data_IF_637505095477
#
_entry.id   IF_637505095477
#
_cell.length_a   1.000
_cell.length_b   1.000
_cell.length_c   1.000
_cell.angle_alpha   90.00
_cell.angle_beta   90.00
_cell.angle_gamma   90.00
#
_symmetry.space_group_name_H-M   'P 1'
#
loop_
_entity.id
_entity.type
_entity.pdbx_description
1 polymer ?
#
# COMPACT_ATOMS: atom_id res chain seq x y z
N UNK A 1 4.34 23.92 6.92
CA UNK A 1 4.89 22.67 6.37
C UNK A 1 4.52 21.16 7.26
N UNK A 2 4.08 20.46 6.58
CA UNK A 2 3.55 18.85 7.23
C UNK A 2 4.50 18.03 6.28
N UNK A 3 5.62 17.09 7.03
CA UNK A 3 5.18 15.66 6.11
C UNK A 3 4.67 14.50 6.38
N UNK A 4 4.47 13.81 5.30
CA UNK A 4 3.74 12.97 5.38
C UNK A 4 4.98 11.82 4.82
N UNK A 5 5.16 10.24 5.27
CA UNK A 5 5.91 9.44 4.65
C UNK A 5 4.91 8.46 4.25
N UNK A 6 4.94 8.44 2.99
CA UNK A 6 3.98 6.74 2.59
C UNK A 6 5.65 5.55 1.87
N UNK A 7 5.10 4.21 2.29
CA UNK A 7 6.14 3.62 2.22
C UNK A 7 5.43 2.15 1.60
N UNK A 8 5.42 1.82 0.38
CA UNK A 8 5.61 0.46 -0.31
C UNK A 8 5.94 -0.83 0.35
N UNK A 9 5.16 -1.79 1.12
CA UNK A 9 5.76 -3.15 1.78
C UNK A 9 7.22 -3.62 0.38
N UNK A 10 8.21 -3.77 0.80
CA UNK A 10 9.40 -4.87 0.33
C UNK A 10 8.72 -5.76 -0.75
N UNK A 11 9.59 -6.44 -1.52
CA UNK A 11 9.36 -7.38 -2.35
C UNK A 11 8.67 -8.52 -1.33
N UNK A 12 7.07 -9.02 -1.79
CA UNK A 12 6.92 -9.87 -1.06
C UNK A 12 7.23 -11.76 -1.84
N UNK A 13 7.24 -12.62 -1.50
CA UNK A 13 7.59 -13.93 -2.31
C UNK A 13 6.59 -14.23 -3.62
N UNK A 14 5.52 -13.93 -3.50
CA UNK A 14 4.73 -14.10 -4.64
C UNK A 14 5.19 -12.44 -5.77
N UNK A 15 5.50 -11.37 -5.28
CA UNK A 15 5.85 -10.54 -6.11
C UNK A 15 7.06 -11.47 -7.10
N UNK A 16 7.74 -12.28 -6.05
CA UNK A 16 8.68 -12.69 -7.08
C UNK A 16 8.68 -13.87 -7.70
N UNK A 17 7.38 -14.70 -7.64
CA UNK A 17 6.70 -15.97 -7.95
C UNK A 17 5.90 -15.50 -9.55
N UNK A 18 5.75 -13.66 -9.72
CA UNK A 18 4.96 -13.47 -10.86
C UNK A 18 3.23 -13.52 -10.46
N UNK A 19 2.83 -13.92 -9.20
CA UNK A 19 1.30 -14.18 -8.86
C UNK A 19 0.94 -12.76 -8.49
N UNK A 20 -0.64 -12.63 -8.39
CA UNK A 20 -1.33 -12.06 -7.97
C UNK A 20 -1.72 -12.02 -6.46
N UNK A 21 -1.39 -11.49 -5.83
CA UNK A 21 -1.93 -11.05 -4.16
C UNK A 21 -2.77 -11.01 -3.77
N UNK A 22 -3.11 -9.73 -3.44
CA UNK A 22 -4.37 -9.00 -3.02
C UNK A 22 -3.94 -9.27 -1.73
N UNK A 23 -5.56 -10.23 -1.16
CA UNK A 23 -5.95 -10.31 0.50
C UNK A 23 -4.76 -11.02 0.94
N UNK A 24 -4.35 -12.19 0.33
CA UNK A 24 -3.49 -13.80 0.33
C UNK A 24 -2.38 -12.85 1.23
N UNK A 25 -2.08 -13.42 2.80
CA UNK A 25 -1.49 -12.75 3.64
C UNK A 25 0.28 -13.36 3.56
N UNK A 26 0.92 -13.28 2.07
CA UNK A 26 2.39 -13.81 2.27
C UNK A 26 3.09 -12.95 2.80
N UNK A 27 4.66 -13.24 3.01
CA UNK A 27 5.49 -12.94 4.28
C UNK A 27 6.43 -12.00 2.58
N UNK A 28 7.07 -11.03 3.59
CA UNK A 28 7.93 -10.59 2.29
C UNK A 28 9.60 -11.67 1.41
N UNK A 29 10.19 -11.65 0.41
CA UNK A 29 11.07 -12.10 -0.17
C UNK A 29 12.61 -11.77 0.96
N UNK A 30 13.49 -12.66 0.85
CA UNK A 30 15.09 -12.19 1.43
C UNK A 30 15.06 -10.79 0.99
N UNK A 31 14.79 -10.50 -0.49
CA UNK A 31 15.19 -9.36 -0.85
C UNK A 31 14.11 -8.09 -0.09
N UNK A 32 12.94 -8.13 -0.30
CA UNK A 32 12.24 -7.76 0.48
C UNK A 32 12.63 -6.95 1.99
N UNK A 33 13.00 -7.91 2.64
CA UNK A 33 13.45 -7.76 4.16
C UNK A 33 14.18 -6.61 3.93
N UNK A 34 15.79 -6.98 2.46
CA UNK A 34 16.69 -5.89 2.97
C UNK A 34 16.61 -4.49 2.68
N UNK A 35 15.09 -4.52 1.69
CA UNK A 35 14.66 -3.33 1.18
C UNK A 35 14.35 -2.61 2.10
N UNK A 36 13.53 -2.89 2.70
CA UNK A 36 12.70 -2.34 4.59
C UNK A 36 14.68 -2.20 5.24
N UNK A 37 15.17 -2.69 5.33
CA UNK A 37 16.61 -2.37 6.27
C UNK A 37 16.83 -1.24 5.55
N UNK A 38 17.12 -1.04 4.11
CA UNK A 38 17.67 0.43 3.60
C UNK A 38 16.67 1.37 3.64
N UNK A 39 15.36 0.84 3.77
CA UNK A 39 14.33 2.19 3.36
C UNK A 39 14.34 3.00 5.14
N UNK A 40 15.00 1.81 5.76
CA UNK A 40 15.02 2.51 7.40
C UNK A 40 16.17 3.24 7.54
N UNK A 41 17.29 3.12 7.19
CA UNK A 41 18.79 3.64 6.82
C UNK A 41 18.16 5.06 6.50
N UNK A 42 18.08 5.16 5.14
CA UNK A 42 17.59 6.20 4.54
C UNK A 42 16.93 7.31 5.27
N UNK A 43 15.98 6.87 5.63
CA UNK A 43 14.57 7.61 6.34
C UNK A 43 15.45 8.20 7.74
N UNK A 44 16.48 7.47 8.81
CA UNK A 44 17.29 7.77 9.94
C UNK A 44 18.40 8.73 9.46
N UNK A 45 18.85 8.65 8.44
CA UNK A 45 20.11 9.41 7.62
C UNK A 45 19.70 10.71 7.28
N UNK A 46 18.29 11.06 6.86
CA UNK A 46 17.65 12.16 6.38
C UNK A 46 16.81 12.62 7.36
N UNK A 47 17.28 11.97 8.82
CA UNK A 47 16.78 12.82 10.26
C UNK A 47 14.88 12.93 10.19
N UNK A 48 14.42 11.90 9.48
CA UNK A 48 13.08 11.84 9.42
C UNK A 48 12.92 11.03 10.73
N UNK A 49 11.94 11.77 11.52
CA UNK A 49 11.48 10.70 13.26
C UNK A 49 9.48 11.03 12.89
N UNK A 50 8.89 9.93 13.43
CA UNK A 50 7.72 9.85 13.70
C UNK A 50 6.86 10.11 14.65
N UNK A 51 5.96 10.35 15.23
CA UNK A 51 5.08 9.87 16.23
C UNK A 51 4.13 9.04 16.33
N UNK A 52 3.65 8.59 14.81
CA UNK A 52 2.35 7.39 15.13
C UNK A 52 3.08 6.91 13.63
N UNK A 53 2.59 5.62 13.54
CA UNK A 53 2.73 4.90 12.13
C UNK A 53 1.41 4.03 12.01
N UNK A 54 0.58 3.68 10.66
CA UNK A 54 -0.34 3.29 10.29
C UNK A 54 0.31 2.28 9.59
N UNK A 55 -0.08 1.20 9.17
CA UNK A 55 -0.19 -0.27 8.53
C UNK A 55 -1.98 -0.82 7.78
N UNK A 56 -1.44 -2.25 7.28
CA UNK A 56 -2.16 -2.45 6.35
C UNK A 56 -2.57 -4.16 7.65
N UNK A 57 -3.41 -4.65 8.17
CA UNK A 57 -3.18 -6.22 8.60
C UNK A 57 -2.72 -7.17 8.01
N UNK A 58 -2.13 -7.07 6.40
CA UNK A 58 -1.03 -8.25 6.55
C UNK A 58 0.12 -7.98 6.49
N UNK A 59 1.13 -8.97 6.46
CA UNK A 59 2.35 -9.64 7.03
C UNK A 59 2.93 -8.45 6.62
N UNK A 60 3.07 -8.81 4.96
CA UNK A 60 4.35 -8.14 4.40
C UNK A 60 4.36 -6.81 5.04
N UNK A 61 3.35 -5.97 5.31
CA UNK A 61 3.41 -4.63 5.27
C UNK A 61 3.70 -4.13 6.44
N UNK A 62 2.99 -4.97 7.57
CA UNK A 62 3.59 -4.88 8.78
C UNK A 62 4.86 -5.17 9.11
N UNK A 63 5.78 -6.09 8.42
CA UNK A 63 7.16 -6.44 8.35
C UNK A 63 8.10 -5.36 8.12
N UNK A 64 7.23 -4.78 7.09
CA UNK A 64 8.27 -3.71 6.30
C UNK A 64 8.54 -2.68 7.27
N UNK A 65 7.23 -2.21 8.01
CA UNK A 65 6.81 -0.99 8.97
C UNK A 65 8.23 -1.48 9.98
N UNK A 66 7.99 -2.61 10.50
CA UNK A 66 8.72 -2.93 12.05
C UNK A 66 9.84 -2.75 11.76
N UNK A 67 10.44 -3.68 10.40
CA UNK A 67 11.73 -3.44 10.15
C UNK A 67 12.64 -1.93 10.04
N UNK A 68 11.61 -0.90 9.09
CA UNK A 68 11.78 0.50 9.47
C UNK A 68 12.15 1.01 10.41
N UNK A 69 10.77 0.83 11.05
CA UNK A 69 10.75 1.52 12.51
C UNK A 69 12.40 0.96 13.66
N UNK A 70 12.73 -0.41 13.41
CA UNK A 70 13.52 -0.28 14.03
C UNK A 70 14.94 -0.07 13.70
N UNK A 71 15.23 -0.13 12.38
CA UNK A 71 16.54 0.93 12.08
C UNK A 71 16.40 1.99 12.21
N UNK A 72 15.54 2.83 12.75
CA UNK A 72 15.24 4.06 12.84
C UNK A 72 15.19 4.32 14.18
N UNK A 73 15.30 3.44 15.41
CA UNK A 73 14.95 3.28 16.70
C UNK A 73 13.66 4.24 17.10
N UNK A 74 12.81 3.73 16.11
CA UNK A 74 11.50 4.13 16.99
C UNK A 74 10.25 3.56 17.00
N UNK A 75 11.04 2.36 17.84
CA UNK A 75 10.10 0.75 17.79
C UNK A 75 9.12 1.28 18.99
N UNK A 76 9.08 2.46 19.37
CA UNK A 76 7.77 2.82 20.76
C UNK A 76 6.88 3.48 20.10
N UNK A 77 6.66 4.14 19.27
CA UNK A 77 5.96 4.80 18.37
C UNK A 77 4.39 4.29 18.42
N UNK A 78 2.97 4.18 18.71
CA UNK A 78 2.13 3.88 18.17
C UNK A 78 2.15 3.06 17.18
N UNK A 79 1.25 1.55 16.80
CA UNK A 79 1.36 1.27 15.08
C UNK A 79 0.11 1.42 15.70
N UNK A 80 -1.04 1.87 14.56
CA UNK A 80 -2.39 1.61 14.04
C UNK A 80 -2.75 0.56 12.93
N UNK A 81 -3.11 -0.98 13.17
CA UNK A 81 -3.11 -1.67 11.83
C UNK A 81 -4.66 -1.66 11.00
N UNK A 82 -5.15 -1.29 9.99
CA UNK A 82 -6.42 -1.33 9.33
C UNK A 82 -6.45 -2.01 8.33
N UNK A 83 -7.53 -3.08 8.29
CA UNK A 83 -7.82 -3.95 6.73
C UNK A 83 -8.57 -2.54 5.95
N UNK A 84 -8.50 -1.31 5.94
CA UNK A 84 -8.91 -0.56 4.84
C UNK A 84 -7.53 0.08 4.37
N UNK A 85 -6.82 0.02 4.91
CA UNK A 85 -4.94 -0.03 4.44
C UNK A 85 -4.65 -1.87 3.16
N UNK A 86 -5.53 -2.50 3.54
CA UNK A 86 -4.94 -3.63 2.68
C UNK A 86 -4.99 -3.15 0.95
N UNK A 87 -4.29 -4.15 0.32
CA UNK A 87 -4.19 -4.42 -0.85
C UNK A 87 -5.45 -4.33 -1.39
N UNK A 88 -5.57 -3.77 -2.94
CA UNK A 88 -6.89 -4.59 -3.73
C UNK A 88 -7.01 -5.92 -3.54
N UNK A 89 -8.41 -6.68 -3.07
CA UNK A 89 -9.24 -7.65 -3.24
C UNK A 89 -8.95 -8.09 -4.63
N UNK A 90 -7.78 -9.24 -5.04
CA UNK A 90 -8.39 -9.40 -6.59
C UNK A 90 -9.07 -10.77 -6.79
N UNK A 91 -9.72 -10.89 -6.20
CA UNK A 91 -10.93 -12.43 -5.89
C UNK A 91 -9.81 -13.49 -6.28
N UNK A 92 -11.01 -14.00 -7.38
CA UNK A 92 -10.46 -15.49 -7.51
C UNK A 92 -9.16 -15.60 -8.91
N UNK A 93 -8.54 -14.21 -8.85
CA UNK A 93 -7.23 -14.36 -8.92
C UNK A 93 -5.88 -14.43 -8.26
N UNK A 94 -6.79 -14.53 -7.23
CA UNK A 94 -5.66 -14.55 -6.08
C UNK A 94 -4.86 -15.95 -5.88
N UNK A 95 -3.40 -15.57 -6.18
CA UNK A 95 -2.67 -17.00 -6.35
C UNK A 95 -2.41 -17.98 -7.76
N UNK A 96 -3.03 -17.12 -8.81
CA UNK A 96 -2.51 -17.34 -9.79
C UNK A 96 -1.54 -16.50 -10.89
N UNK A 97 -0.36 -17.53 -11.32
CA UNK A 97 0.57 -16.26 -12.08
C UNK A 97 -0.13 -15.32 -13.35
N UNK A 98 1.06 -14.39 -12.78
CA UNK A 98 0.19 -13.20 -14.02
C UNK A 98 0.28 -13.81 -15.22
N UNK A 99 1.33 -14.22 -15.71
CA UNK A 99 1.74 -14.54 -17.42
C UNK A 99 0.58 -15.58 -17.84
N UNK A 100 0.18 -16.75 -17.17
CA UNK A 100 -0.44 -17.51 -17.55
C UNK A 100 -1.85 -17.18 -17.20
N UNK A 101 -2.20 -16.47 -16.04
CA UNK A 101 -3.67 -15.48 -16.28
C UNK A 101 -3.88 -14.38 -17.90
N UNK A 102 -2.41 -14.03 -17.93
CA UNK A 102 -2.80 -13.00 -19.61
C UNK A 102 -2.53 -13.79 -20.63
N UNK A 103 -2.34 -15.10 -20.76
CA UNK A 103 -2.15 -16.27 -22.25
C UNK A 103 -3.39 -16.95 -21.53
N UNK A 104 -4.01 -16.72 -20.38
CA UNK A 104 -5.76 -17.37 -21.12
C UNK A 104 -6.91 -16.62 -21.20
N UNK A 105 -6.86 -15.21 -21.04
CA UNK A 105 -7.37 -13.99 -20.43
C UNK A 105 -7.27 -13.03 -21.45
N UNK A 106 -6.48 -12.97 -22.29
CA UNK A 106 -5.83 -11.67 -22.90
C UNK A 106 -4.85 -10.49 -22.02
N UNK A 107 -4.10 -9.87 -22.57
CA UNK A 107 -3.08 -8.82 -22.06
C UNK A 107 -3.95 -7.54 -21.51
N UNK A 108 -4.82 -7.21 -22.03
CA UNK A 108 -5.77 -5.82 -22.21
C UNK A 108 -6.61 -6.56 -21.13
N UNK A 109 -7.34 -8.16 -21.24
CA UNK A 109 -8.04 -8.06 -19.88
C UNK A 109 -7.56 -8.03 -18.96
N UNK A 110 -6.66 -8.83 -18.52
CA UNK A 110 -5.44 -8.24 -17.48
C UNK A 110 -4.86 -7.17 -16.92
N UNK A 111 -4.38 -6.16 -18.14
CA UNK A 111 -4.39 -4.39 -17.62
C UNK A 111 -5.74 -4.41 -17.71
N UNK A 112 -6.63 -4.44 -17.80
CA UNK A 112 -7.81 -3.51 -17.13
C UNK A 112 -8.14 -4.15 -15.32
N UNK A 113 -8.18 -5.52 -15.20
CA UNK A 113 -8.36 -5.63 -14.02
C UNK A 113 -7.14 -5.50 -12.97
N UNK A 114 -6.11 -4.75 -13.67
CA UNK A 114 -4.82 -4.56 -12.56
C UNK A 114 -5.10 -2.62 -12.38
N UNK A 115 -5.22 -2.33 -13.64
CA UNK A 115 -5.05 -0.90 -13.53
C UNK A 115 -6.30 -0.16 -13.84
N UNK A 116 -7.77 -0.67 -14.36
CA UNK A 116 -8.74 0.33 -14.28
C UNK A 116 -9.34 0.29 -12.79
N UNK A 117 -9.92 1.98 -12.60
CA UNK A 117 -10.67 2.12 -11.93
C UNK A 117 -12.10 1.46 -11.72
N UNK A 118 -12.69 0.89 -12.96
CA UNK A 118 -14.05 0.33 -12.99
C UNK A 118 -14.12 -0.99 -12.78
N UNK A 119 -13.17 -1.39 -13.35
CA UNK A 119 -13.10 -3.07 -13.92
C UNK A 119 -12.45 -3.95 -12.35
N UNK A 120 -13.44 -4.76 -11.96
CA UNK A 120 -13.32 -5.94 -11.16
C UNK A 120 -12.75 -7.40 -11.49
N UNK A 121 -11.73 -7.46 -11.11
CA UNK A 121 -11.11 -9.00 -11.56
C UNK A 121 -12.50 -10.11 -11.18
N UNK A 122 -12.52 -11.26 -11.72
CA UNK A 122 -13.50 -12.34 -11.36
C UNK A 122 -13.81 -12.57 -9.49
N UNK A 123 -15.31 -12.53 -9.35
CA UNK A 123 -15.53 -12.72 -7.70
C UNK A 123 -14.70 -13.90 -6.99
N UNK A 124 -14.68 -14.32 -5.68
CA UNK A 124 -14.34 -14.92 -4.84
C UNK A 124 -15.56 -16.00 -4.33
N UNK A 125 -15.70 -17.30 -4.30
CA UNK A 125 -16.61 -17.94 -4.00
C UNK A 125 -17.04 -18.01 -2.55
N UNK A 126 -17.89 -17.49 -1.87
CA UNK A 126 -17.80 -17.67 0.00
C UNK A 126 -17.45 -19.26 0.23
N UNK A 127 -17.49 -19.89 -0.69
CA UNK A 127 -16.95 -21.44 -0.28
C UNK A 127 -15.14 -21.62 -0.30
N UNK A 128 -14.70 -20.71 -0.76
CA UNK A 128 -13.39 -20.89 -1.25
C UNK A 128 -12.76 -20.55 -0.27
N UNK A 129 -11.54 -21.41 -0.03
CA UNK A 129 -10.43 -21.28 1.22
C UNK A 129 -9.73 -20.02 1.39
N UNK A 130 -10.03 -18.87 0.14
CA UNK A 130 -9.08 -18.08 0.42
C UNK A 130 -10.22 -16.94 1.12
N UNK A 131 -11.63 -17.05 1.33
CA UNK A 131 -12.69 -16.60 1.71
C UNK A 131 -12.05 -16.47 3.50
N UNK A 132 -11.45 -15.81 3.88
CA UNK A 132 -10.75 -15.18 4.97
C UNK A 132 -12.32 -14.23 6.04
N UNK A 133 -13.14 -14.23 6.21
CA UNK A 133 -13.92 -13.26 6.48
C UNK A 133 -14.56 -13.92 8.02
N UNK A 134 -14.04 -14.82 8.32
CA UNK A 134 -13.72 -15.66 9.94
C UNK A 134 -12.41 -15.12 10.50
N UNK A 135 -11.64 -14.72 10.02
CA UNK A 135 -10.28 -14.40 10.63
C UNK A 135 -10.51 -13.30 11.25
N UNK A 136 -9.92 -13.94 12.63
CA UNK A 136 -9.87 -12.67 13.69
C UNK A 136 -9.25 -11.45 13.55
N UNK A 137 -9.10 -11.05 12.46
CA UNK A 137 -7.85 -9.71 11.68
C UNK A 137 -9.06 -8.65 10.89
N UNK A 138 -10.22 -9.92 10.84
CA UNK A 138 -10.98 -9.06 9.87
C UNK A 138 -12.82 -8.88 10.80
N UNK A 139 -12.31 -9.09 11.92
CA UNK A 139 -13.49 -8.97 13.32
C UNK A 139 -14.68 -7.81 13.03
N UNK A 140 -13.69 -6.94 12.72
CA UNK A 140 -14.34 -5.56 12.91
C UNK A 140 -15.07 -5.27 11.54
N UNK A 141 -15.12 -6.15 10.28
CA UNK A 141 -15.64 -5.94 9.08
C UNK A 141 -17.36 -6.34 9.91
N UNK A 142 -18.02 -5.75 9.11
CA UNK A 142 -19.54 -5.93 9.24
C UNK A 142 -19.71 -7.01 8.33
N UNK A 143 -21.07 -8.10 8.75
CA UNK A 143 -21.79 -9.07 7.56
C UNK A 143 -21.66 -8.52 6.52
N UNK A 144 -20.91 -9.63 5.39
CA UNK A 144 -21.07 -9.04 4.02
C UNK A 144 -20.46 -7.90 4.00
N UNK A 145 -19.33 -7.26 4.24
CA UNK A 145 -18.39 -6.01 3.75
C UNK A 145 -17.18 -6.96 3.81
N UNK A 146 -16.61 -8.32 3.68
CA UNK A 146 -15.21 -8.53 3.41
C UNK A 146 -15.38 -9.08 1.67
N UNK A 147 -14.32 -8.11 1.23
CA UNK A 147 -14.72 -8.03 -0.21
C UNK A 147 -14.53 -10.11 -0.66
N UNK A 148 -15.01 -9.87 -1.95
CA UNK A 148 -14.95 -10.66 -2.69
C UNK A 148 -13.78 -10.77 -4.07
N UNK A 149 -14.49 -9.47 -4.42
CA UNK A 149 -13.01 -8.99 -5.34
C UNK A 149 -13.53 -7.17 -4.97
N UNK A 150 -12.42 -6.39 -5.69
CA UNK A 150 -12.09 -4.93 -5.48
C UNK A 150 -11.65 -4.58 -6.96
N UNK A 151 -12.60 -3.66 -7.19
CA UNK A 151 -11.07 -2.42 -8.26
C UNK A 151 -10.65 -1.51 -7.31
N UNK A 152 -10.23 -0.94 -8.42
CA UNK A 152 -9.32 0.58 -7.89
C UNK A 152 -10.25 1.32 -6.99
N UNK A 153 -11.54 1.56 -7.46
CA UNK A 153 -12.55 2.55 -6.79
C UNK A 153 -12.48 2.26 -5.33
N UNK A 154 -13.41 1.07 -5.69
CA UNK A 154 -13.44 0.06 -4.20
C UNK A 154 -12.32 0.53 -3.24
N UNK A 155 -10.82 0.26 -3.45
CA UNK A 155 -10.09 0.41 -2.96
C UNK A 155 -9.68 1.73 -2.28
N UNK A 156 -9.96 2.82 -3.39
CA UNK A 156 -10.15 4.18 -2.38
C UNK A 156 -10.92 4.55 -1.99
N UNK A 157 -12.47 4.06 -2.20
CA UNK A 157 -13.16 4.30 -0.81
C UNK A 157 -12.97 4.30 0.01
N UNK A 158 -12.58 2.79 0.61
CA UNK A 158 -12.46 2.64 1.97
C UNK A 158 -10.80 3.06 2.57
N UNK A 159 -9.75 3.53 1.55
CA UNK A 159 -8.96 4.17 2.21
C UNK A 159 -9.09 5.45 2.35
N UNK A 160 -10.15 5.98 1.67
CA UNK A 160 -10.51 7.51 2.11
C UNK A 160 -10.88 7.98 2.93
N UNK A 161 -12.32 6.80 3.55
CA UNK A 161 -13.04 6.80 4.56
C UNK A 161 -11.90 6.44 5.99
N UNK A 162 -11.06 6.13 6.36
CA UNK A 162 -9.60 5.45 6.83
C UNK A 162 -8.93 6.89 7.01
N UNK A 163 -8.45 7.11 5.83
CA UNK A 163 -8.20 8.88 5.47
C UNK A 163 -8.66 9.80 6.16
N UNK A 164 -10.22 10.12 6.11
CA UNK A 164 -10.89 11.07 6.61
C UNK A 164 -11.00 11.10 8.20
N UNK A 165 -11.18 10.03 8.64
CA UNK A 165 -11.96 9.46 10.19
C UNK A 165 -10.47 9.74 10.73
N UNK A 166 -9.53 8.99 10.57
CA UNK A 166 -8.29 8.80 11.31
C UNK A 166 -6.69 9.49 11.22
N UNK A 167 -6.22 9.42 9.54
CA UNK A 167 -5.15 9.37 9.67
C UNK A 167 -5.14 11.24 9.30
N UNK A 168 -5.68 12.07 8.50
CA UNK A 168 -5.52 13.35 8.70
C UNK A 168 -5.87 14.00 9.91
N UNK A 169 -6.96 13.58 10.53
CA UNK A 169 -6.90 14.25 12.04
C UNK A 169 -6.00 13.77 12.64
N UNK A 170 -5.42 13.02 12.65
CA UNK A 170 -3.88 12.97 13.40
C UNK A 170 -2.47 13.94 12.79
N UNK A 171 -2.43 14.11 11.68
CA UNK A 171 -1.54 15.08 10.93
C UNK A 171 -1.86 16.50 11.55
N UNK A 172 -3.40 16.72 11.17
CA UNK A 172 -3.67 18.08 11.68
C UNK A 172 -3.42 18.25 13.16
N UNK A 173 -3.56 17.34 13.87
CA UNK A 173 -2.72 17.31 15.33
C UNK A 173 -1.36 17.75 15.09
N UNK A 174 -1.01 17.60 14.41
CA UNK A 174 0.83 18.00 14.36
C UNK A 174 1.88 16.40 14.46
N UNK A 175 1.31 15.81 14.22
CA UNK A 175 2.02 14.07 14.28
C UNK A 175 2.32 14.32 13.06
N UNK A 176 3.67 13.83 13.16
CA UNK A 176 4.58 13.26 11.98
C UNK A 176 3.87 12.04 11.64
N UNK A 177 3.72 11.62 10.48
CA UNK A 177 2.84 10.05 10.19
C UNK A 177 3.83 9.47 9.29
N UNK A 178 3.61 8.16 9.60
CA UNK A 178 4.64 7.02 8.51
C UNK A 178 3.14 6.20 8.07
N UNK A 179 2.89 6.45 6.79
CA UNK A 179 2.41 4.69 6.36
C UNK A 179 2.86 3.50 5.20
N UNK A 180 2.95 2.32 6.14
CA UNK A 180 3.10 1.40 5.32
C UNK A 180 2.27 0.81 4.39
N UNK A 181 1.85 0.89 3.68
CA UNK A 181 0.79 -0.27 2.90
C UNK A 181 1.35 -0.94 1.27
N UNK A 182 0.51 -0.72 0.53
CA UNK A 182 0.42 -1.48 -0.74
C UNK A 182 0.00 -0.92 -1.83
N UNK A 183 0.79 -1.18 -3.31
CA UNK A 183 0.56 -0.67 -4.34
C UNK A 183 -0.74 0.22 -4.80
N UNK A 184 -1.94 -0.25 -4.72
CA UNK A 184 -3.36 0.20 -4.80
C UNK A 184 -3.61 0.92 -3.96
N UNK A 185 -3.20 0.56 -2.31
CA UNK A 185 -3.45 1.39 -1.60
C UNK A 185 -3.19 3.08 -1.80
N UNK A 186 -1.59 3.00 -1.89
CA UNK A 186 -0.22 4.07 -2.05
C UNK A 186 -0.99 4.93 -3.52
N UNK A 187 -1.45 3.64 -4.32
CA UNK A 187 -1.74 4.77 -5.72
C UNK A 187 -3.16 5.56 -5.25
N UNK A 188 -4.05 4.97 -4.65
CA UNK A 188 -5.79 5.67 -3.95
C UNK A 188 -5.10 7.23 -3.54
N UNK A 189 -4.00 6.71 -1.86
CA UNK A 189 -3.57 8.25 -1.34
C UNK A 189 -3.44 9.00 -2.60
N UNK A 190 -2.30 9.15 -3.65
CA UNK A 190 -1.90 9.50 -4.35
C UNK A 190 -2.68 10.35 -5.40
N UNK A 191 -3.80 9.39 -5.86
CA UNK A 191 -4.74 9.80 -6.82
C UNK A 191 -5.25 11.12 -5.96
N UNK A 192 -5.93 10.86 -4.81
CA UNK A 192 -6.79 11.91 -4.15
C UNK A 192 -5.87 13.45 -3.62
N UNK A 193 -4.83 12.80 -3.17
CA UNK A 193 -3.98 14.10 -2.78
C UNK A 193 -3.65 14.71 -4.10
N UNK A 194 -2.83 14.31 -5.18
CA UNK A 194 -2.83 15.23 -6.40
C UNK A 194 -3.46 15.31 -7.19
N UNK A 195 -5.19 14.72 -7.09
CA UNK A 195 -6.01 15.27 -7.40
C UNK A 195 -6.08 14.57 -9.21
N UNK A 196 -5.51 13.97 -9.25
CA UNK A 196 -5.41 12.72 -10.60
C UNK A 196 -6.55 12.54 -11.13
N UNK A 197 -6.68 12.28 -12.27
CA UNK A 197 -7.73 12.06 -13.10
C UNK A 197 -7.62 10.12 -12.70
N UNK A 198 -8.78 9.54 -13.23
CA UNK A 198 -8.99 8.17 -13.11
C UNK A 198 -7.86 7.68 -13.85
N UNK A 199 -7.73 7.83 -15.28
CA UNK A 199 -6.66 7.43 -16.13
C UNK A 199 -5.33 8.24 -16.20
N UNK A 200 -5.00 8.75 -15.46
CA UNK A 200 -3.68 9.03 -15.15
C UNK A 200 -3.01 8.55 -14.09
N UNK A 201 -3.76 8.04 -13.01
CA UNK A 201 -3.39 7.10 -11.82
C UNK A 201 -3.02 5.21 -12.98
N UNK A 202 -3.32 4.88 -13.56
CA UNK A 202 -3.79 3.68 -13.98
C UNK A 202 -1.41 3.23 -14.48
N UNK A 203 -0.82 4.31 -15.29
CA UNK A 203 0.51 4.07 -15.19
C UNK A 203 1.35 4.08 -14.30
N UNK A 204 1.17 4.52 -13.13
CA UNK A 204 1.97 5.13 -12.01
C UNK A 204 2.34 3.44 -11.49
N UNK A 205 3.97 4.05 -11.02
CA UNK A 205 4.39 2.40 -10.67
C UNK A 205 5.03 3.02 -9.13
N UNK A 206 4.78 2.43 -7.94
CA UNK A 206 5.05 2.94 -6.94
C UNK A 206 6.80 1.71 -6.82
N UNK A 207 7.25 2.11 -6.31
CA UNK A 207 8.81 1.33 -6.33
C UNK A 207 8.59 0.48 -4.84
N UNK A 208 8.87 -0.90 -4.52
CA UNK A 208 9.04 -1.36 -3.64
C UNK A 208 10.22 -0.58 -2.13
N UNK A 209 9.45 -0.55 -0.83
CA UNK A 209 10.21 0.01 -0.02
C UNK A 209 11.06 1.54 -0.22
N UNK A 210 10.79 2.52 -1.11
CA UNK A 210 11.32 3.56 -1.61
C UNK A 210 10.36 4.72 -0.74
N UNK A 211 11.00 5.36 -0.16
CA UNK A 211 10.07 6.28 0.89
C UNK A 211 9.90 7.67 0.33
N UNK A 212 8.02 7.92 -0.50
CA UNK A 212 7.51 8.54 -0.85
C UNK A 212 7.31 9.85 -0.05
N UNK A 213 7.86 10.81 0.19
CA UNK A 213 7.48 12.11 1.03
C UNK A 213 6.58 12.70 0.23
N UNK A 214 5.52 13.15 1.29
CA UNK A 214 4.72 14.18 0.77
C UNK A 214 5.23 15.50 1.82
N UNK A 215 5.10 16.93 0.94
CA UNK A 215 5.24 17.69 1.81
C UNK A 215 3.46 18.60 1.89
N UNK A 216 3.19 18.68 2.26
CA UNK A 216 1.78 19.34 3.07
C UNK A 216 1.74 20.88 3.40
N UNK A 217 0.68 21.68 2.66
CA UNK A 217 -0.24 22.65 3.39
C UNK A 217 -1.02 22.35 5.01
N UNK A 218 -1.36 23.64 5.64
CA UNK A 218 -2.33 23.48 6.71
C UNK A 218 -3.68 22.62 6.70
N UNK A 219 -3.89 22.88 5.41
CA UNK A 219 -5.27 21.92 4.65
C UNK A 219 -4.69 20.73 4.20
N UNK A 220 -3.61 20.09 4.19
CA UNK A 220 -2.77 18.85 3.79
C UNK A 220 -3.37 18.56 1.95
N UNK A 221 -2.84 19.90 1.15
CA UNK A 221 -3.37 20.33 -0.06
C UNK A 221 -1.57 19.43 -0.45
N UNK A 222 -1.07 18.93 -1.27
CA UNK A 222 0.11 18.75 -1.37
C UNK A 222 0.74 19.60 -2.27
N UNK A 223 1.74 20.23 -1.75
CA UNK A 223 2.57 21.38 -2.11
C UNK A 223 3.87 20.94 -3.07
N UNK A 224 4.33 19.54 -2.81
CA UNK A 224 5.26 18.75 -3.88
C UNK A 224 5.29 17.56 -3.13
N UNK A 225 5.47 16.21 -3.54
CA UNK A 225 5.67 15.06 -3.15
C UNK A 225 7.25 14.33 -3.76
N UNK A 226 7.68 13.77 -3.52
CA UNK A 226 9.74 12.82 -3.61
C UNK A 226 9.44 11.94 -3.46
N UNK A 227 10.39 11.05 -3.84
CA UNK A 227 11.07 9.92 -3.25
C UNK A 227 12.18 9.83 -2.83
N UNK A 228 12.57 9.43 -1.76
CA UNK A 228 13.90 9.96 -0.63
C UNK A 228 14.81 8.30 -0.82
N UNK A 229 16.22 9.00 -1.45
CA UNK A 229 17.13 8.02 -1.60
C UNK A 229 18.07 8.43 -0.19
N UNK A 230 19.36 7.43 -0.09
CA UNK A 230 20.22 7.61 0.95
C UNK A 230 21.07 8.81 0.86
N UNK A 231 21.18 9.69 -0.54
CA UNK A 231 21.76 10.72 -0.11
C UNK A 231 21.02 12.27 -0.59
N UNK A 232 19.91 11.95 -0.51
CA UNK A 232 18.20 12.96 -0.63
C UNK A 232 17.11 12.84 -1.56
N UNK A 233 16.83 13.61 -2.02
CA UNK A 233 15.72 13.83 -3.13
C UNK A 233 16.13 12.82 -4.78
N UNK A 234 15.36 11.75 -4.68
CA UNK A 234 15.29 11.04 -5.97
C UNK A 234 14.45 11.42 -6.60
N UNK A 235 14.41 11.20 -8.51
CA UNK A 235 13.90 11.25 -9.20
C UNK A 235 12.31 10.36 -9.26
N UNK A 236 11.35 10.61 -9.75
CA UNK A 236 9.95 10.20 -9.80
C UNK A 236 9.94 8.94 -10.81
N UNK A 237 10.85 8.96 -11.71
CA UNK A 237 10.81 7.94 -12.64
C UNK A 237 12.14 6.69 -11.81
N UNK A 238 11.31 5.65 -10.99
CA UNK A 238 12.40 4.16 -10.40
C UNK A 238 11.66 3.31 -10.96
N UNK A 239 12.47 2.55 -11.85
CA UNK A 239 12.31 1.72 -13.11
C UNK A 239 11.51 0.69 -12.04
N UNK A 240 10.49 -0.19 -12.28
CA UNK A 240 10.01 -1.43 -11.24
C UNK A 240 11.24 -2.48 -11.63
N UNK A 241 11.94 -3.14 -10.31
CA UNK A 241 12.26 -4.17 -9.84
C UNK A 241 11.31 -5.48 -10.20
#
# INVERSE_FOLDING_TARGET
>A
MIKLVLIRHGQSVWNLENKFTGWTDVDLSKNGLQEAREAGKVLKKNEYTFDIAYTSVLKRSIRTLWIVLHQMDFMWIPIYKSWRLNERHYGALQGLNKEETAKKFGEEQVHLWRRSMNERPPALKTTDIRYEASNPKYKELAKGQFPVTENLADTEKRVLEYWNETIAPSIKAGKKVIISAHGNTIRALMQYLDNISPDGIANLNIPTSVPLVYELDDNLKPLRHYYLGIDGEIPTHIPSS
#
